data_IF_281483972454
#
_entry.id   IF_281483972454
#
_cell.length_a   1.000
_cell.length_b   1.000
_cell.length_c   1.000
_cell.angle_alpha   90.00
_cell.angle_beta   90.00
_cell.angle_gamma   90.00
#
_symmetry.space_group_name_H-M   'P 1'
#
loop_
_entity.id
_entity.type
_entity.pdbx_description
1 polymer ?
#
# COMPACT_ATOMS: atom_id res chain seq x y z
N UNK A 1 -9.52 -7.66 -3.37
CA UNK A 1 -10.85 -6.88 -1.98
C UNK A 1 -10.56 -5.25 -2.63
N UNK A 2 -11.89 -4.49 -2.61
CA UNK A 2 -11.40 -2.99 -3.19
C UNK A 2 -11.87 -2.10 -2.22
N UNK A 3 -10.98 -1.02 -1.81
CA UNK A 3 -10.86 0.24 -0.73
C UNK A 3 -12.03 1.00 -1.06
N UNK A 4 -12.47 1.47 -0.34
CA UNK A 4 -13.52 2.74 -0.61
C UNK A 4 -13.31 4.16 0.17
N UNK A 5 -13.56 4.82 -0.11
CA UNK A 5 -13.46 6.21 0.98
C UNK A 5 -14.66 7.10 0.31
N UNK A 6 -15.24 7.93 1.25
CA UNK A 6 -16.02 8.86 1.41
C UNK A 6 -15.31 9.90 1.16
N UNK A 7 -16.39 11.27 0.51
CA UNK A 7 -15.77 12.63 0.08
C UNK A 7 -14.68 13.36 1.11
N UNK A 8 -15.32 13.22 2.45
CA UNK A 8 -14.24 13.23 3.54
C UNK A 8 -13.69 12.71 3.78
N UNK A 9 -13.17 11.93 3.21
CA UNK A 9 -11.88 10.94 3.51
C UNK A 9 -11.65 9.96 4.13
N UNK A 10 -13.36 9.32 4.92
CA UNK A 10 -13.61 8.29 5.99
C UNK A 10 -13.72 6.94 5.07
N UNK A 11 -12.48 6.03 5.45
CA UNK A 11 -12.74 4.40 5.07
C UNK A 11 -14.62 3.90 5.41
N UNK A 12 -14.70 3.49 3.99
CA UNK A 12 -16.07 2.68 3.45
C UNK A 12 -15.80 1.51 2.79
N UNK A 13 -15.30 0.70 3.95
CA UNK A 13 -14.55 -0.86 3.46
C UNK A 13 -16.17 -1.74 2.91
N UNK A 14 -16.76 -1.47 3.99
CA UNK A 14 -17.84 -2.12 4.49
C UNK A 14 -19.58 -1.96 4.54
N UNK A 15 -20.46 -2.38 4.11
CA UNK A 15 -21.69 -1.53 4.18
C UNK A 15 -22.82 -2.81 4.84
N UNK A 16 -23.63 -2.41 5.49
CA UNK A 16 -24.96 -3.41 5.16
C UNK A 16 -25.57 -4.06 4.53
N UNK A 17 -25.82 -4.85 3.69
CA UNK A 17 -26.76 -5.71 2.57
C UNK A 17 -28.40 -5.44 3.13
N UNK A 18 -28.75 -4.96 1.86
CA UNK A 18 -30.79 -5.51 2.25
C UNK A 18 -31.17 -6.36 3.23
N UNK A 19 -30.64 -7.69 3.61
CA UNK A 19 -30.40 -8.61 4.40
C UNK A 19 -30.00 -8.48 5.44
N UNK A 20 -29.49 -7.24 5.90
CA UNK A 20 -28.87 -6.73 7.23
C UNK A 20 -27.84 -7.05 7.28
N UNK A 21 -27.28 -7.84 7.11
CA UNK A 21 -25.74 -8.36 6.93
C UNK A 21 -24.80 -7.38 6.34
N UNK A 22 -23.57 -7.58 7.26
CA UNK A 22 -22.44 -6.78 6.88
C UNK A 22 -21.39 -7.25 5.41
N UNK A 23 -21.27 -6.82 4.46
CA UNK A 23 -20.37 -7.11 3.63
C UNK A 23 -18.92 -6.12 3.09
N UNK A 24 -18.61 -6.57 2.31
CA UNK A 24 -17.50 -5.56 1.63
C UNK A 24 -18.29 -4.73 0.00
N UNK A 25 -17.84 -3.34 0.22
CA UNK A 25 -18.17 -2.09 -0.33
C UNK A 25 -17.58 -2.64 -2.08
N UNK A 26 -19.12 -2.70 -2.68
CA UNK A 26 -18.83 -3.02 -3.91
C UNK A 26 -18.44 -1.45 -5.10
N UNK A 27 -18.15 -1.41 -6.18
CA UNK A 27 -18.06 -0.72 -7.36
C UNK A 27 -20.03 -0.02 -7.52
N UNK A 28 -21.04 -1.25 -7.40
CA UNK A 28 -21.96 -0.93 -7.65
C UNK A 28 -22.56 -0.23 -6.31
N UNK A 29 -22.27 -0.54 -5.17
CA UNK A 29 -22.81 0.43 -4.00
C UNK A 29 -21.85 2.04 -4.05
N UNK A 30 -20.56 1.85 -4.65
CA UNK A 30 -19.65 3.29 -4.72
C UNK A 30 -20.51 3.97 -5.75
N UNK A 31 -21.20 3.71 -6.66
CA UNK A 31 -21.81 4.35 -7.97
C UNK A 31 -23.00 5.05 -7.34
N UNK A 32 -23.56 4.20 -6.43
CA UNK A 32 -24.68 5.26 -5.60
C UNK A 32 -23.95 5.93 -4.45
N UNK A 33 -23.36 5.57 -3.59
CA UNK A 33 -23.04 6.45 -2.32
C UNK A 33 -21.63 7.63 -3.03
N UNK A 34 -21.81 7.63 -3.99
CA UNK A 34 -20.29 8.54 -5.27
C UNK A 34 -19.21 8.26 -3.86
N UNK A 35 -18.47 7.12 -4.14
CA UNK A 35 -17.43 6.55 -3.43
C UNK A 35 -15.83 6.54 -4.11
N UNK A 36 -15.04 7.31 -3.88
CA UNK A 36 -13.70 7.34 -4.19
C UNK A 36 -12.92 5.46 -4.02
N UNK A 37 -12.29 5.32 -5.06
CA UNK A 37 -11.72 3.90 -5.32
C UNK A 37 -10.17 4.16 -4.32
N UNK A 38 -9.46 3.32 -3.62
CA UNK A 38 -8.33 2.98 -2.82
C UNK A 38 -7.46 3.78 -3.83
N UNK A 39 -6.46 4.16 -3.64
CA UNK A 39 -4.63 4.25 -4.16
C UNK A 39 -4.14 2.93 -4.81
N UNK A 40 -4.27 1.65 -3.96
CA UNK A 40 -4.48 0.40 -4.27
C UNK A 40 -4.74 -0.12 -5.16
N UNK A 41 -6.55 0.36 -5.31
CA UNK A 41 -7.34 -0.26 -5.80
C UNK A 41 -6.76 0.21 -7.56
N UNK A 42 -6.57 1.59 -7.68
CA UNK A 42 -6.19 2.17 -9.24
C UNK A 42 -5.02 1.65 -9.02
N UNK A 43 -3.72 1.23 -8.59
CA UNK A 43 -2.42 0.68 -8.88
C UNK A 43 -2.51 -0.50 -9.06
N UNK A 44 -3.83 -1.47 -9.06
CA UNK A 44 -4.19 -2.45 -9.46
C UNK A 44 -4.16 -3.09 -11.28
N UNK A 45 -4.71 -1.66 -11.39
CA UNK A 45 -4.65 -1.53 -13.17
C UNK A 45 -3.33 -2.05 -13.51
N UNK A 46 -1.84 -1.92 -12.76
CA UNK A 46 -1.01 -2.37 -13.67
C UNK A 46 -0.06 -4.09 -13.04
N UNK A 47 -0.04 -4.82 -14.00
CA UNK A 47 0.74 -5.87 -13.55
C UNK A 47 1.39 -5.31 -12.48
N UNK A 48 1.58 -6.21 -12.01
CA UNK A 48 2.61 -6.48 -10.45
C UNK A 48 3.18 -7.53 -10.67
N UNK A 49 4.51 -7.47 -11.47
CA UNK A 49 5.32 -8.55 -11.99
C UNK A 49 6.07 -8.99 -10.46
N UNK A 50 6.50 -8.33 -9.75
CA UNK A 50 7.01 -8.69 -8.73
C UNK A 50 6.27 -9.70 -8.09
N UNK A 51 5.34 -9.14 -7.66
CA UNK A 51 4.24 -10.18 -6.65
C UNK A 51 4.01 -11.19 -7.62
N UNK A 52 3.50 -11.63 -9.06
CA UNK A 52 3.32 -12.87 -9.69
C UNK A 52 4.31 -13.45 -9.55
N UNK A 53 5.29 -13.23 -9.57
CA UNK A 53 6.53 -13.64 -9.87
C UNK A 53 6.97 -14.41 -8.41
N UNK A 54 6.96 -13.53 -7.11
CA UNK A 54 6.79 -14.35 -5.96
C UNK A 54 5.90 -15.56 -5.46
N UNK A 55 4.32 -15.34 -6.20
CA UNK A 55 3.60 -16.22 -6.02
C UNK A 55 3.87 -16.98 -6.59
N UNK A 56 4.67 -17.32 -7.86
CA UNK A 56 4.46 -18.61 -8.34
C UNK A 56 6.03 -19.71 -7.66
N UNK A 57 7.05 -18.47 -7.19
CA UNK A 57 8.41 -18.77 -6.17
C UNK A 57 7.22 -19.47 -5.13
N UNK A 58 6.75 -19.42 -4.77
CA UNK A 58 6.04 -19.84 -3.15
C UNK A 58 4.98 -21.22 -3.88
N UNK A 59 4.02 -20.83 -4.55
CA UNK A 59 4.17 -22.66 -5.56
C UNK A 59 4.79 -23.30 -5.59
N UNK A 60 5.86 -23.10 -6.25
CA UNK A 60 6.80 -23.93 -6.66
C UNK A 60 7.69 -24.47 -4.98
N UNK A 61 8.03 -23.76 -4.38
CA UNK A 61 8.44 -24.01 -2.95
C UNK A 61 7.75 -24.80 -2.43
N UNK A 62 6.25 -24.88 -2.22
CA UNK A 62 5.31 -26.00 -1.50
C UNK A 62 5.13 -27.28 -2.64
N UNK A 63 5.36 -27.21 -3.42
CA UNK A 63 5.45 -28.42 -4.45
C UNK A 63 6.63 -29.00 -4.50
N UNK A 64 7.62 -28.54 -4.18
CA UNK A 64 9.11 -29.12 -4.18
C UNK A 64 9.13 -29.82 -2.37
N UNK A 65 8.92 -29.14 -1.16
CA UNK A 65 8.25 -29.64 -0.31
C UNK A 65 8.00 -30.90 0.10
N UNK A 66 6.43 -30.94 -1.00
CA UNK A 66 5.68 -32.05 -1.04
C UNK A 66 6.23 -32.98 -2.14
N UNK A 67 7.29 -32.83 -2.60
CA UNK A 67 7.44 -33.88 -4.16
C UNK A 67 7.71 -34.94 -3.77
N UNK A 68 8.58 -35.31 -1.98
CA UNK A 68 9.01 -36.71 -1.74
C UNK A 68 7.65 -37.44 -1.43
N UNK A 69 5.87 -36.96 -1.11
CA UNK A 69 5.36 -37.61 -0.69
C UNK A 69 4.42 -37.15 -1.41
N UNK A 70 4.53 -36.99 -3.08
CA UNK A 70 3.91 -37.09 -3.95
C UNK A 70 4.03 -38.39 -4.80
N UNK A 71 2.35 -39.35 -5.64
CA UNK A 71 3.14 -39.82 -6.22
C UNK A 71 3.08 -39.52 -7.78
N UNK A 72 3.49 -40.36 -8.57
CA UNK A 72 4.65 -40.20 -9.79
C UNK A 72 3.71 -39.60 -10.97
N UNK A 73 1.75 -39.79 -10.88
CA UNK A 73 0.86 -39.91 -11.69
C UNK A 73 0.13 -38.82 -10.31
N UNK A 74 0.11 -37.09 -10.78
CA UNK A 74 -0.88 -36.59 -9.76
C UNK A 74 -2.09 -36.10 -10.48
N UNK A 75 -2.97 -36.54 -10.11
CA UNK A 75 -4.61 -35.81 -10.33
C UNK A 75 -4.62 -34.66 -10.03
N UNK A 76 -5.51 -33.58 -11.42
CA UNK A 76 -5.79 -32.50 -11.09
C UNK A 76 -6.10 -31.84 -9.59
N UNK A 77 -6.52 -32.46 -8.92
CA UNK A 77 -7.09 -32.20 -7.22
C UNK A 77 -5.68 -32.53 -6.34
N UNK A 78 -5.40 -32.77 -6.62
CA UNK A 78 -3.63 -33.03 -5.94
C UNK A 78 -3.04 -31.52 -5.77
N UNK A 79 -2.51 -31.50 -7.51
CA UNK A 79 -2.31 -29.82 -7.95
C UNK A 79 -2.67 -28.77 -6.83
N UNK A 80 -4.26 -28.71 -6.93
CA UNK A 80 -5.06 -27.79 -6.67
C UNK A 80 -5.20 -27.68 -5.18
N UNK A 81 -4.86 -28.93 -4.40
CA UNK A 81 -4.58 -29.18 -2.88
C UNK A 81 -3.16 -28.21 -2.26
N UNK A 82 -1.82 -28.37 -3.25
CA UNK A 82 -0.84 -27.82 -2.98
C UNK A 82 -0.94 -26.20 -3.25
N UNK A 83 -1.26 -25.72 -4.24
CA UNK A 83 -1.59 -24.47 -5.01
C UNK A 83 -2.44 -23.66 -3.66
N UNK A 84 -3.77 -24.50 -3.14
CA UNK A 84 -4.10 -23.69 -1.98
C UNK A 84 -3.02 -23.97 -0.54
N UNK A 85 -2.69 -24.74 -0.19
CA UNK A 85 -1.81 -24.94 0.97
C UNK A 85 -0.68 -23.69 0.64
N UNK A 86 0.06 -23.13 -0.90
CA UNK A 86 0.30 -21.99 -1.15
C UNK A 86 -0.01 -20.92 -0.59
N UNK A 87 -1.36 -20.74 -1.03
CA UNK A 87 -2.05 -19.78 -0.63
C UNK A 87 -2.24 -19.29 0.67
N UNK A 88 -2.49 -20.57 1.60
CA UNK A 88 -2.59 -20.57 2.90
C UNK A 88 -1.29 -19.83 3.43
N UNK A 89 -0.16 -20.45 3.06
CA UNK A 89 1.37 -19.75 3.87
C UNK A 89 1.62 -18.16 3.39
N UNK A 90 0.69 -17.93 1.99
CA UNK A 90 0.99 -16.71 1.58
C UNK A 90 0.07 -15.83 2.24
N UNK A 91 -1.01 -15.83 3.00
CA UNK A 91 -2.49 -15.36 3.87
C UNK A 91 -1.43 -15.34 5.15
N UNK A 92 -0.89 -16.42 5.87
CA UNK A 92 -0.11 -16.18 6.86
C UNK A 92 1.06 -15.28 7.03
N UNK A 93 1.71 -14.94 5.93
CA UNK A 93 2.70 -14.34 5.35
C UNK A 93 2.28 -12.46 5.78
N UNK A 94 0.90 -12.53 4.88
CA UNK A 94 0.49 -10.92 4.74
C UNK A 94 -0.21 -10.67 5.93
N UNK A 95 -0.36 -11.82 7.07
CA UNK A 95 -1.43 -11.40 7.81
C UNK A 95 -0.01 -10.91 8.97
N UNK A 96 1.01 -11.55 9.31
CA UNK A 96 2.00 -11.09 9.74
C UNK A 96 2.48 -9.73 9.71
N UNK A 97 2.66 -9.26 8.39
CA UNK A 97 2.75 -8.04 8.01
C UNK A 97 1.61 -7.00 8.09
N UNK A 98 0.34 -7.22 8.65
CA UNK A 98 -0.37 -6.40 9.26
C UNK A 98 -0.03 -6.02 10.44
N UNK A 99 -0.07 -7.41 11.22
CA UNK A 99 0.42 -7.04 12.53
C UNK A 99 1.53 -6.28 12.98
N UNK A 100 2.55 -6.42 12.00
CA UNK A 100 4.03 -5.56 12.08
C UNK A 100 3.34 -4.22 11.96
N UNK A 101 2.72 -4.08 11.18
CA UNK A 101 2.42 -2.84 10.42
C UNK A 101 1.49 -2.13 12.15
N UNK A 102 0.39 -2.46 12.66
CA UNK A 102 -0.26 -2.66 13.42
C UNK A 102 0.46 -1.85 14.94
N UNK A 103 1.89 -2.69 14.90
CA UNK A 103 2.74 -2.81 16.01
C UNK A 103 3.17 -1.11 15.85
N UNK A 104 3.50 -0.82 14.76
CA UNK A 104 4.10 0.50 14.65
C UNK A 104 3.07 1.39 14.95
N UNK A 105 2.11 1.31 14.27
CA UNK A 105 0.88 2.60 14.42
C UNK A 105 0.64 2.88 16.00
N UNK A 106 0.50 1.73 16.37
CA UNK A 106 0.40 1.54 18.09
C UNK A 106 1.27 2.03 18.91
N UNK A 107 3.15 1.90 18.93
CA UNK A 107 4.11 2.82 19.30
C UNK A 107 4.01 4.07 18.59
N UNK A 108 3.61 4.92 17.55
CA UNK A 108 3.54 5.70 16.77
C UNK A 108 2.63 6.72 17.85
N UNK A 109 0.96 5.68 17.94
CA UNK A 109 0.44 6.80 19.02
C UNK A 109 0.04 6.42 20.75
N UNK A 110 1.89 6.40 21.39
CA UNK A 110 2.00 6.29 22.65
C UNK A 110 1.08 4.87 22.61
N UNK A 111 0.66 4.29 22.29
CA UNK A 111 -0.41 3.08 22.90
C UNK A 111 0.57 1.49 23.66
N UNK A 112 -0.02 0.89 24.40
CA UNK A 112 1.02 -0.53 24.97
C UNK A 112 1.12 -1.42 23.68
N UNK A 113 2.57 -1.88 23.34
CA UNK A 113 3.55 -2.65 22.78
C UNK A 113 3.14 -4.14 23.47
N UNK A 114 3.04 -5.35 22.47
CA UNK A 114 3.60 -6.17 23.56
C UNK A 114 4.99 -6.08 23.41
N UNK A 115 5.77 -6.89 24.23
CA UNK A 115 7.28 -7.23 24.29
C UNK A 115 7.72 -8.37 22.74
N UNK A 116 7.20 -8.91 22.26
CA UNK A 116 7.39 -9.48 21.35
C UNK A 116 7.58 -8.70 19.91
N UNK A 117 6.42 -7.83 19.79
CA UNK A 117 6.53 -6.75 18.65
C UNK A 117 7.60 -6.03 18.84
N UNK A 118 7.68 -5.31 20.25
CA UNK A 118 8.90 -4.20 20.26
C UNK A 118 10.29 -4.32 19.46
N UNK A 119 10.13 -5.75 19.42
CA UNK A 119 11.91 -6.18 18.87
C UNK A 119 12.28 -6.25 17.49
N UNK A 120 10.57 -6.25 16.66
CA UNK A 120 10.59 -6.33 15.24
C UNK A 120 10.34 -4.90 14.75
N UNK A 121 9.70 -4.04 15.81
CA UNK A 121 9.73 -2.52 14.99
C UNK A 121 10.35 -1.62 15.48
N UNK A 122 11.84 -1.94 16.94
CA UNK A 122 12.45 -1.11 17.38
C UNK A 122 13.62 -0.35 16.52
N UNK A 123 14.49 -0.83 15.84
CA UNK A 123 14.65 -0.64 14.42
C UNK A 123 14.28 0.43 13.89
N UNK A 124 12.53 0.38 13.30
CA UNK A 124 11.77 1.13 12.76
C UNK A 124 11.41 2.74 13.62
N UNK A 125 11.16 2.64 14.36
CA UNK A 125 11.00 3.00 15.56
C UNK A 125 12.55 4.60 15.88
N UNK A 126 13.56 3.88 16.04
CA UNK A 126 14.50 4.49 16.01
C UNK A 126 14.85 5.38 15.11
N UNK A 127 14.39 4.43 13.50
CA UNK A 127 14.62 5.27 12.02
C UNK A 127 13.84 6.62 12.38
N UNK A 128 12.45 6.44 12.44
CA UNK A 128 11.60 7.33 12.24
C UNK A 128 11.78 8.75 13.17
N UNK A 129 12.25 8.24 14.37
CA UNK A 129 13.06 9.78 15.86
C UNK A 129 14.14 9.74 15.10
N UNK A 130 14.94 9.39 14.26
CA UNK A 130 16.29 9.92 13.43
C UNK A 130 15.43 10.99 12.25
N UNK A 131 14.41 10.72 11.58
CA UNK A 131 14.23 12.00 10.70
C UNK A 131 13.20 13.01 11.52
N UNK A 132 12.48 12.36 12.19
CA UNK A 132 12.08 13.44 12.67
C UNK A 132 11.32 13.30 14.29
N UNK A 133 11.50 14.26 14.92
CA UNK A 133 11.39 14.88 16.35
C UNK A 133 10.21 15.16 16.08
N UNK A 134 9.00 15.45 15.47
CA UNK A 134 7.51 15.95 15.22
C UNK A 134 6.63 15.18 15.50
N UNK A 135 5.76 15.13 15.89
CA UNK A 135 4.20 14.46 15.64
C UNK A 135 3.96 13.61 14.36
N UNK A 136 4.11 12.30 14.49
CA UNK A 136 3.85 11.44 13.58
C UNK A 136 2.31 10.96 13.31
N UNK A 137 1.83 10.69 12.52
CA UNK A 137 0.32 10.75 12.41
C UNK A 137 0.08 9.12 11.35
N UNK A 138 -0.32 8.01 12.22
CA UNK A 138 -0.24 7.10 11.95
C UNK A 138 -1.20 6.68 11.17
N UNK A 139 -1.81 5.83 10.07
CA UNK A 139 -3.20 5.51 9.80
C UNK A 139 -4.25 6.59 9.41
N UNK A 140 -3.54 7.99 8.50
CA UNK A 140 -4.60 9.10 8.24
C UNK A 140 -4.72 8.42 6.85
N UNK A 141 -6.38 8.86 6.74
CA UNK A 141 -7.09 8.04 5.89
C UNK A 141 -7.66 10.23 4.80
N UNK A 142 -7.57 9.77 4.07
CA UNK A 142 -8.15 11.02 2.97
C UNK A 142 -8.82 10.00 1.56
N UNK A 143 -9.17 11.60 0.85
CA UNK A 143 -9.99 11.33 0.27
C UNK A 143 -9.48 12.65 -0.74
N UNK A 144 -9.65 12.21 -2.16
CA UNK A 144 -8.66 14.06 -3.11
C UNK A 144 -9.65 14.26 -4.10
N UNK A 145 -9.92 15.14 -4.56
CA UNK A 145 -11.39 16.10 -5.53
C UNK A 145 -10.16 15.08 -6.86
N UNK A 146 -9.52 14.45 -7.57
CA UNK A 146 -9.28 13.90 -8.28
C UNK A 146 -10.39 12.24 -8.35
N UNK A 147 -10.94 12.38 -7.70
CA UNK A 147 -11.62 10.94 -7.51
C UNK A 147 -11.11 9.51 -6.98
N UNK A 148 -9.91 9.86 -6.24
CA UNK A 148 -9.16 8.94 -5.32
C UNK A 148 -9.25 8.94 -4.11
N UNK A 149 -8.93 8.00 -2.85
CA UNK A 149 -8.86 7.92 -1.47
C UNK A 149 -8.01 7.21 -1.04
N UNK A 150 -7.54 6.50 -0.13
CA UNK A 150 -6.10 5.84 0.72
C UNK A 150 -6.15 5.96 2.00
N UNK A 151 -5.11 5.63 2.58
CA UNK A 151 -4.93 5.68 4.12
C UNK A 151 -3.45 5.52 4.08
N UNK A 152 -2.38 6.58 4.78
CA UNK A 152 -1.14 6.64 4.55
C UNK A 152 -0.52 5.35 6.12
N UNK A 153 0.47 4.61 5.95
CA UNK A 153 1.15 4.16 7.22
C UNK A 153 1.33 5.12 8.09
N UNK A 154 2.54 5.98 7.44
CA UNK A 154 2.65 7.13 8.78
C UNK A 154 3.45 8.40 7.81
N UNK A 155 2.35 9.66 8.42
CA UNK A 155 3.02 10.77 8.12
C UNK A 155 3.54 11.55 9.29
N UNK A 156 4.60 12.93 8.85
CA UNK A 156 4.75 13.86 9.88
C UNK A 156 4.61 15.26 8.97
N UNK A 157 3.56 15.63 9.17
CA UNK A 157 2.94 16.71 8.44
C UNK A 157 4.07 18.07 8.52
N UNK A 158 4.84 18.46 9.65
CA UNK A 158 5.46 19.62 9.95
C UNK A 158 6.73 19.36 9.40
N UNK A 159 7.36 18.44 8.97
CA UNK A 159 8.50 18.15 8.31
C UNK A 159 8.18 17.63 6.93
N UNK A 160 7.15 17.17 6.53
CA UNK A 160 6.73 16.90 5.10
C UNK A 160 7.13 15.92 4.71
N UNK A 161 6.85 15.03 5.50
CA UNK A 161 7.46 13.29 5.85
C UNK A 161 6.36 12.43 4.98
N UNK A 162 6.50 11.28 4.37
CA UNK A 162 5.56 10.44 3.98
C UNK A 162 6.74 9.29 4.18
N UNK A 163 6.13 8.35 5.03
CA UNK A 163 6.27 6.59 5.13
C UNK A 163 4.99 5.68 4.97
N UNK A 164 5.33 4.63 3.74
CA UNK A 164 5.08 3.13 3.52
C UNK A 164 6.04 2.14 3.77
N UNK A 165 5.17 1.49 5.33
CA UNK A 165 5.81 0.33 5.65
C UNK A 165 6.04 -0.63 4.67
N UNK A 166 6.81 -1.49 4.58
CA UNK A 166 7.14 -2.62 3.85
C UNK A 166 7.33 -4.19 4.46
N UNK A 167 7.11 -5.05 4.65
CA UNK A 167 7.06 -6.27 5.28
C UNK A 167 7.64 -7.22 4.60
N UNK A 168 8.82 -7.77 4.34
CA UNK A 168 9.20 -9.03 3.66
C UNK A 168 10.19 -10.07 4.47
N UNK A 169 10.31 -11.02 3.58
CA UNK A 169 11.49 -11.95 4.31
C UNK A 169 12.95 -11.49 3.35
N UNK A 170 13.79 -11.14 4.39
CA UNK A 170 15.24 -10.53 4.11
C UNK A 170 16.22 -10.63 5.30
N UNK A 171 17.87 -10.97 4.89
CA UNK A 171 18.56 -10.74 6.02
C UNK A 171 19.54 -9.39 5.92
N UNK A 172 20.23 -9.00 6.63
CA UNK A 172 21.61 -8.04 6.19
C UNK A 172 22.26 -8.68 5.13
N UNK A 173 22.72 -7.39 4.26
CA UNK A 173 23.15 -7.84 2.89
C UNK A 173 22.47 -8.05 1.83
N UNK A 174 21.10 -8.49 2.02
CA UNK A 174 19.90 -8.98 0.35
C UNK A 174 19.76 -7.46 0.56
N UNK A 175 19.57 -7.68 -0.86
CA UNK A 175 18.76 -6.47 -1.88
C UNK A 175 17.10 -7.08 -1.83
N UNK A 176 17.08 -5.49 -1.63
CA UNK A 176 15.64 -5.39 -1.25
C UNK A 176 14.81 -4.32 -2.31
N UNK A 177 14.29 -5.41 -3.68
CA UNK A 177 13.50 -5.04 -4.36
C UNK A 177 12.74 -4.07 -4.32
N UNK A 178 12.65 -2.83 -5.20
CA UNK A 178 11.56 -1.56 -5.27
C UNK A 178 10.55 -1.90 -6.34
N UNK A 179 9.70 -1.39 -6.80
CA UNK A 179 9.07 -1.29 -7.71
C UNK A 179 8.72 0.08 -8.33
N UNK A 180 7.61 0.03 -9.24
CA UNK A 180 6.95 1.64 -9.48
C UNK A 180 6.11 1.70 -8.78
N UNK A 181 5.27 1.09 -8.34
CA UNK A 181 4.07 1.04 -7.40
C UNK A 181 4.07 0.98 -6.18
N UNK A 182 5.27 1.30 -5.87
CA UNK A 182 5.66 1.61 -4.35
C UNK A 182 5.79 3.23 -4.56
N UNK A 183 6.68 3.91 -5.40
CA UNK A 183 6.67 5.16 -5.16
C UNK A 183 5.25 6.06 -6.18
N UNK A 184 4.29 5.20 -6.68
CA UNK A 184 3.27 5.60 -6.72
C UNK A 184 2.23 5.42 -5.92
N UNK A 185 2.50 4.70 -5.36
CA UNK A 185 1.91 4.69 -3.97
C UNK A 185 1.90 5.62 -2.97
N UNK A 186 3.05 6.08 -2.71
CA UNK A 186 3.33 7.40 -1.82
C UNK A 186 3.68 8.35 -2.33
N UNK A 187 3.57 8.98 -3.57
CA UNK A 187 3.06 10.06 -4.65
C UNK A 187 1.94 10.19 -4.37
N UNK A 188 0.93 9.72 -4.13
CA UNK A 188 -0.53 9.57 -4.41
C UNK A 188 -1.28 10.09 -2.98
N UNK A 189 -0.39 9.20 -1.49
CA UNK A 189 -0.34 9.57 -0.26
C UNK A 189 0.11 11.13 -0.20
N UNK A 190 1.34 11.12 -0.46
CA UNK A 190 1.50 12.68 -0.30
C UNK A 190 0.56 13.74 -0.64
N UNK A 191 0.26 13.78 -1.82
CA UNK A 191 -0.48 15.29 -2.32
C UNK A 191 -1.84 14.38 -2.17
N UNK A 192 -2.43 13.32 -1.72
CA UNK A 192 -3.71 12.88 -0.70
C UNK A 192 -4.06 13.45 0.65
N UNK A 193 -3.28 13.65 1.43
CA UNK A 193 -2.94 14.11 2.77
C UNK A 193 -2.59 15.47 2.67
N UNK A 194 -2.18 15.94 1.28
CA UNK A 194 -1.86 17.82 1.33
C UNK A 194 -0.74 18.04 1.68
N UNK A 195 0.50 17.22 1.71
CA UNK A 195 1.76 17.78 2.24
C UNK A 195 2.57 18.10 0.71
N UNK A 196 1.92 17.63 -0.40
CA UNK A 196 2.18 17.57 -1.35
C UNK A 196 0.97 18.05 -2.82
N UNK A 197 1.13 19.05 -3.65
CA UNK A 197 0.12 19.68 -4.60
C UNK A 197 -0.07 18.26 -5.81
N UNK A 198 -1.37 18.12 -6.02
CA UNK A 198 -1.48 17.48 -7.88
C UNK A 198 -0.57 18.31 -8.92
N UNK A 199 -0.96 19.46 -8.84
CA UNK A 199 -0.52 20.62 -9.79
C UNK A 199 1.21 20.91 -9.73
N UNK A 200 1.52 20.79 -9.41
CA UNK A 200 3.43 20.93 -8.54
C UNK A 200 3.40 20.58 -10.06
N UNK A 201 4.66 21.63 -11.05
CA UNK A 201 5.39 21.13 -11.55
C UNK A 201 6.67 19.74 -11.27
N UNK A 202 7.39 19.32 -11.91
CA UNK A 202 8.86 18.81 -11.50
C UNK A 202 9.65 19.65 -10.28
N UNK A 203 9.93 20.87 -10.63
CA UNK A 203 10.47 21.91 -9.95
C UNK A 203 9.94 22.17 -8.87
N UNK A 204 8.70 22.44 -8.98
CA UNK A 204 8.45 22.78 -7.46
C UNK A 204 8.09 21.71 -6.61
N UNK A 205 7.91 19.97 -7.18
CA UNK A 205 8.48 18.89 -6.28
C UNK A 205 9.83 18.66 -5.51
N UNK A 206 10.54 19.54 -6.78
CA UNK A 206 12.39 19.32 -5.96
C UNK A 206 12.08 20.63 -5.08
N UNK A 207 11.81 21.61 -5.23
CA UNK A 207 11.68 22.94 -4.20
C UNK A 207 10.80 22.67 -3.16
N UNK A 208 10.08 21.60 -2.59
CA UNK A 208 9.09 21.32 -1.72
C UNK A 208 9.67 21.10 -0.25
N UNK A 209 10.76 20.49 -0.42
CA UNK A 209 11.32 19.79 0.88
C UNK A 209 10.76 18.68 1.54
N UNK A 210 9.63 17.80 0.59
CA UNK A 210 9.15 16.96 0.38
C UNK A 210 9.93 15.41 1.41
N UNK A 211 10.12 14.50 2.30
CA UNK A 211 10.87 13.33 1.99
C UNK A 211 10.11 12.07 1.64
N UNK A 212 10.08 10.77 1.07
CA UNK A 212 9.31 9.96 1.23
C UNK A 212 10.40 8.61 0.98
N UNK A 213 9.85 7.45 1.47
CA UNK A 213 10.63 6.50 2.15
C UNK A 213 9.59 5.33 1.82
N UNK A 214 9.57 4.31 0.95
CA UNK A 214 9.61 2.82 1.58
C UNK A 214 10.78 2.27 2.59
N UNK A 215 9.82 2.04 3.73
CA UNK A 215 10.36 1.17 4.88
C UNK A 215 10.64 -0.48 4.99
N UNK A 216 11.46 -1.14 4.51
CA UNK A 216 11.35 -2.28 4.20
C UNK A 216 11.86 -2.69 6.13
N UNK A 217 10.78 -3.75 6.71
CA UNK A 217 10.86 -4.44 7.86
C UNK A 217 10.84 -6.04 7.59
N UNK A 218 12.13 -6.29 7.87
CA UNK A 218 12.23 -7.82 7.67
C UNK A 218 11.44 -8.59 8.76
N UNK A 219 10.90 -9.50 8.02
CA UNK A 219 9.94 -10.52 8.79
C UNK A 219 11.26 -12.47 9.31
N UNK A 220 11.86 -12.12 9.16
CA UNK A 220 13.27 -13.22 9.15
C UNK A 220 13.78 -12.46 10.14
N UNK A 221 14.31 -11.26 10.36
CA UNK A 221 15.37 -10.70 11.26
C UNK A 221 15.17 -9.27 12.14
N UNK A 222 14.87 -9.61 12.94
CA UNK A 222 13.97 -8.59 14.12
C UNK A 222 14.55 -7.91 14.28
N UNK A 223 14.24 -6.88 14.15
CA UNK A 223 15.23 -5.03 14.34
C UNK A 223 15.91 -4.75 13.36
N UNK A 224 15.77 -5.50 11.74
CA UNK A 224 16.13 -5.10 10.65
C UNK A 224 15.29 -4.46 9.64
N UNK A 225 15.63 -2.84 9.65
CA UNK A 225 15.01 -2.38 8.74
C UNK A 225 15.93 -1.54 7.71
N UNK A 226 15.07 -1.09 6.68
CA UNK A 226 15.78 -0.92 5.00
C UNK A 226 15.12 0.86 4.74
N UNK A 227 15.49 1.85 4.92
CA UNK A 227 15.28 2.41 4.20
C UNK A 227 15.29 3.06 2.60
N UNK A 228 13.93 3.11 2.32
CA UNK A 228 14.51 3.47 0.37
C UNK A 228 13.80 4.80 0.25
N UNK A 229 15.03 5.87 0.55
CA UNK A 229 14.54 7.40 0.04
C UNK A 229 13.99 7.44 -1.87
N UNK A 230 13.23 8.49 -1.91
CA UNK A 230 12.68 8.53 -3.28
C UNK A 230 12.69 10.14 -3.46
N UNK A 231 13.46 10.62 -4.38
CA UNK A 231 13.66 11.52 -4.76
C UNK A 231 12.55 12.36 -5.40
N UNK A 232 12.48 13.66 -5.58
CA UNK A 232 11.23 14.72 -5.30
C UNK A 232 11.14 14.32 -7.07
N UNK A 233 11.89 14.17 -8.03
CA UNK A 233 11.42 13.85 -9.47
C UNK A 233 10.68 12.54 -9.47
N UNK A 234 11.26 11.87 -8.79
CA UNK A 234 10.91 10.28 -8.75
C UNK A 234 9.02 10.31 -8.12
N UNK A 235 9.01 10.81 -6.82
CA UNK A 235 8.22 10.73 -6.37
C UNK A 235 6.80 11.50 -7.33
N UNK A 236 7.10 12.92 -8.29
CA UNK A 236 6.16 13.81 -9.18
C UNK A 236 6.09 12.64 -10.51
N UNK A 237 7.09 12.08 -10.57
CA UNK A 237 6.97 10.79 -12.01
C UNK A 237 5.76 9.66 -11.63
N UNK A 238 6.06 9.27 -10.07
CA UNK A 238 5.28 7.91 -9.01
C UNK A 238 3.78 8.73 -9.10
N UNK A 239 3.16 9.86 -9.06
CA UNK A 239 2.15 10.68 -9.33
C UNK A 239 1.69 10.69 -10.72
N UNK A 240 2.67 10.82 -11.94
CA UNK A 240 1.84 11.31 -13.24
C UNK A 240 1.42 9.38 -13.51
N UNK A 241 2.43 8.43 -13.08
CA UNK A 241 2.30 7.40 -13.48
C UNK A 241 0.69 6.92 -12.57
N UNK A 242 0.43 7.55 -11.35
CA UNK A 242 -0.74 6.99 -10.66
C UNK A 242 -1.86 7.81 -11.31
N UNK A 243 -2.10 8.88 -11.85
CA UNK A 243 -2.66 9.60 -12.43
C UNK A 243 -3.33 8.65 -13.51
N UNK A 244 -2.19 8.42 -14.29
CA UNK A 244 -2.61 7.77 -15.87
C UNK A 244 -3.29 6.44 -15.76
N UNK A 245 -3.06 5.08 -14.01
CA UNK A 245 -3.66 5.07 -13.92
C UNK A 245 -5.10 4.98 -13.49
N UNK A 246 -5.73 6.20 -12.94
CA UNK A 246 -6.33 6.40 -12.57
C UNK A 246 -7.63 7.00 -13.16
N UNK A 247 -7.25 7.56 -14.08
CA UNK A 247 -7.92 7.98 -15.77
C UNK A 247 -8.33 6.22 -16.58
N UNK A 248 -7.14 5.85 -16.83
CA UNK A 248 -7.61 4.19 -17.51
C UNK A 248 -8.72 3.51 -16.67
N UNK A 249 -8.83 3.54 -14.87
CA UNK A 249 -9.31 3.04 -13.99
C UNK A 249 -10.87 3.60 -14.00
N UNK A 250 -11.28 5.14 -14.27
CA UNK A 250 -12.49 5.84 -14.60
C UNK A 250 -12.86 5.45 -15.71
N UNK A 251 -12.45 5.44 -16.85
CA UNK A 251 -12.62 5.34 -18.72
C UNK A 251 -13.21 3.97 -17.81
N UNK A 252 -12.50 3.11 -17.74
CA UNK A 252 -12.97 1.29 -17.91
C UNK A 252 -14.18 1.03 -17.10
N UNK A 253 -14.49 1.66 -16.28
CA UNK A 253 -15.40 1.35 -15.10
C UNK A 253 -16.30 2.90 -15.28
N UNK A 254 -16.20 3.60 -16.14
CA UNK A 254 -17.18 4.51 -16.63
C UNK A 254 -17.66 4.57 -15.30
N UNK A 255 -16.81 5.37 -14.35
CA UNK A 255 -17.03 6.02 -12.54
C UNK A 255 -15.96 7.10 -12.12
N UNK A 256 -16.32 7.96 -12.06
CA UNK A 256 -15.51 8.60 -11.04
C UNK A 256 -16.68 9.21 -10.16
N UNK A 257 -16.63 9.69 -8.78
CA UNK A 257 -17.24 9.84 -7.15
C UNK A 257 -18.20 11.45 -8.06
N UNK A 258 -19.28 11.93 -8.20
CA UNK A 258 -20.06 12.69 -8.15
C UNK A 258 -19.53 14.21 -7.88
N UNK A 259 -18.28 14.59 -6.42
CA UNK A 259 -17.79 15.42 -6.05
C UNK A 259 -15.93 15.42 -6.72
N UNK A 260 -15.84 14.45 -7.98
CA UNK A 260 -14.63 14.46 -8.44
C UNK A 260 -14.83 15.80 -9.48
N UNK A 261 -13.45 16.41 -9.11
CA UNK A 261 -13.48 17.17 -10.57
C UNK A 261 -12.16 16.05 -11.94
N UNK A 262 -12.67 16.88 -13.05
CA UNK A 262 -11.97 16.28 -14.57
C UNK A 262 -10.58 16.54 -14.09
N UNK A 263 -9.80 14.77 -14.57
CA UNK A 263 -8.40 15.03 -14.59
C UNK A 263 -7.89 15.67 -15.66
N UNK A 264 -8.35 15.99 -16.80
CA UNK A 264 -7.99 17.45 -17.47
C UNK A 264 -7.58 18.37 -17.15
N UNK A 265 -8.24 18.57 -16.12
CA UNK A 265 -7.56 20.08 -14.81
C UNK A 265 -6.17 19.74 -14.55
N UNK A 266 -5.28 18.79 -14.23
CA UNK A 266 -4.27 18.06 -13.74
C UNK A 266 -3.19 17.94 -14.82
N UNK A 267 -3.75 18.15 -16.47
CA UNK A 267 -2.88 17.34 -17.16
C UNK A 267 -1.03 18.28 -17.02
N UNK A 268 -0.06 17.27 -16.51
CA UNK A 268 1.01 18.20 -16.21
C UNK A 268 1.88 18.79 -17.47
N UNK A 269 1.84 20.16 -16.68
CA UNK A 269 2.30 20.97 -18.14
C UNK A 269 4.06 20.36 -17.63
N UNK A 270 4.51 19.86 -18.90
CA UNK A 270 5.73 19.50 -18.76
C UNK A 270 6.63 20.51 -18.52
#
# INVERSE_FOLDING_TARGET
MSHWYQQDGQAKHRIVGANGAERDTTLRDARTSHLAPSVTTIISELASPGLTDWMAMEAIKQALFEAPMLPDNLEPSAIRGIFSRSREATKAKAALGTTIHKAVERALRDDAISIEHAKEIAATLTWLESLSRALWEPEVSFSHPLGYGGTTDAVCRNDKIVVDFKTKEFRAGDDVAVYDYHVMQLAACAVGVGIAKAEWTCREWEESGIKAFNLFISTTTPGLTVPIPWTPKAMHRGFAMFVSCLDLWQARNKYAPAWSVPLNAIRLKG
#
